data_IF_378167081755
#
_entry.id   IF_378167081755
#
_cell.length_a   1.000
_cell.length_b   1.000
_cell.length_c   1.000
_cell.angle_alpha   90.00
_cell.angle_beta   90.00
_cell.angle_gamma   90.00
#
_symmetry.space_group_name_H-M   'P 1'
#
loop_
_entity.id
_entity.type
_entity.pdbx_description
1 polymer ?
#
# COMPACT_ATOMS: atom_id res chain seq x y z
N UNK A 1 -14.22 -9.55 11.61
CA UNK A 1 -12.87 -10.34 12.75
C UNK A 1 -12.00 -9.32 12.63
N UNK A 2 -11.79 -8.48 13.53
CA UNK A 2 -11.10 -7.31 13.61
C UNK A 2 -9.69 -7.49 14.18
N UNK A 3 -8.87 -8.03 13.56
CA UNK A 3 -7.25 -8.76 13.77
C UNK A 3 -6.39 -8.62 12.48
N UNK A 4 -5.17 -8.36 12.73
CA UNK A 4 -4.33 -8.73 11.78
C UNK A 4 -3.87 -10.48 11.25
N UNK A 5 -4.38 -10.74 9.75
CA UNK A 5 -4.41 -11.99 9.53
C UNK A 5 -2.98 -12.44 8.80
N UNK A 6 -2.52 -11.43 7.76
CA UNK A 6 -0.91 -11.29 7.37
C UNK A 6 0.19 -12.45 8.20
N UNK A 7 0.75 -12.96 8.16
CA UNK A 7 1.23 -13.79 8.76
C UNK A 7 2.49 -13.36 8.96
N UNK A 8 2.93 -12.09 9.80
CA UNK A 8 4.32 -11.48 9.90
C UNK A 8 4.01 -10.89 11.61
N UNK A 9 5.26 -10.23 11.59
CA UNK A 9 5.34 -9.77 12.75
C UNK A 9 6.71 -9.05 13.14
N UNK A 10 6.06 -7.61 13.93
CA UNK A 10 7.58 -6.17 14.12
C UNK A 10 8.53 -7.19 14.31
N UNK A 11 9.90 -6.96 14.18
CA UNK A 11 10.97 -7.36 14.53
C UNK A 11 11.32 -8.82 13.80
N UNK A 12 10.62 -9.18 12.76
CA UNK A 12 10.56 -10.36 12.01
C UNK A 12 11.16 -10.23 10.82
N UNK A 13 12.65 -11.05 10.65
CA UNK A 13 13.57 -10.98 9.49
C UNK A 13 12.95 -12.33 8.58
N UNK A 14 13.20 -11.52 7.20
CA UNK A 14 12.53 -12.29 6.01
C UNK A 14 13.70 -12.63 5.36
N UNK A 15 14.18 -13.70 5.45
CA UNK A 15 15.59 -14.18 4.64
C UNK A 15 15.29 -14.40 3.17
N UNK A 16 15.93 -13.89 2.07
CA UNK A 16 15.86 -14.90 1.08
C UNK A 16 17.36 -14.78 0.21
N UNK A 17 17.46 -16.41 0.62
CA UNK A 17 19.16 -15.79 -0.33
C UNK A 17 20.09 -14.98 0.58
N UNK A 18 21.09 -14.05 -0.16
CA UNK A 18 21.87 -13.07 0.48
C UNK A 18 21.23 -11.71 1.08
N UNK A 19 19.71 -11.74 0.78
CA UNK A 19 19.17 -10.22 1.33
C UNK A 19 18.25 -10.69 2.84
N UNK A 20 17.84 -9.51 3.50
CA UNK A 20 17.70 -9.82 4.10
C UNK A 20 16.17 -9.06 4.56
N UNK A 21 14.81 -9.02 4.71
CA UNK A 21 14.09 -7.85 4.95
C UNK A 21 13.73 -7.90 6.51
N UNK A 22 13.49 -6.35 6.76
CA UNK A 22 12.87 -6.21 8.35
C UNK A 22 11.64 -5.94 8.28
N UNK A 23 10.35 -6.65 9.16
CA UNK A 23 9.42 -6.09 9.70
C UNK A 23 9.15 -4.77 10.43
N UNK A 24 8.88 -3.75 10.34
CA UNK A 24 9.15 -3.06 10.86
C UNK A 24 8.25 -2.83 12.06
N UNK A 25 6.95 -2.79 11.53
CA UNK A 25 5.84 -2.35 11.92
C UNK A 25 4.33 -2.69 10.96
N UNK A 26 3.25 -2.41 11.69
CA UNK A 26 1.89 -2.64 10.92
C UNK A 26 0.67 -2.01 11.31
N UNK A 27 -0.22 -1.34 10.38
CA UNK A 27 -1.32 -1.15 10.62
C UNK A 27 -2.79 -2.02 9.98
N UNK A 28 -3.83 -1.89 10.75
CA UNK A 28 -4.94 -2.66 10.37
C UNK A 28 -6.07 -1.68 9.97
N UNK A 29 -6.26 -1.75 9.00
CA UNK A 29 -6.87 -0.29 8.52
C UNK A 29 -8.33 -0.84 8.46
N UNK A 30 -9.66 -0.15 7.85
CA UNK A 30 -10.76 -0.53 7.52
C UNK A 30 -11.55 0.91 6.86
N UNK A 31 -12.43 0.44 5.72
CA UNK A 31 -13.10 1.89 5.17
C UNK A 31 -14.46 1.06 4.96
N UNK A 32 -15.62 1.72 5.59
CA UNK A 32 -16.96 1.65 5.40
C UNK A 32 -17.20 2.11 3.94
N UNK A 33 -18.08 0.70 3.31
CA UNK A 33 -18.37 1.27 1.87
C UNK A 33 -20.28 0.93 1.92
N UNK A 34 -20.14 2.24 1.22
CA UNK A 34 -21.74 2.69 1.15
C UNK A 34 -22.58 1.81 -0.07
N UNK A 35 -21.89 1.35 -0.45
CA UNK A 35 -22.77 0.43 -1.52
C UNK A 35 -23.95 -0.67 -1.00
N UNK A 36 -22.51 -1.37 -0.44
CA UNK A 36 -23.14 -2.78 0.42
C UNK A 36 -23.24 -2.83 1.48
N UNK A 37 -22.84 -1.52 2.63
CA UNK A 37 -23.15 -1.19 3.82
C UNK A 37 -22.23 -2.17 4.74
N UNK A 38 -20.97 -2.15 4.10
CA UNK A 38 -19.72 -3.43 5.29
C UNK A 38 -18.44 -2.72 5.21
N UNK A 39 -17.95 -3.20 6.38
CA UNK A 39 -16.28 -2.67 6.19
C UNK A 39 -15.55 -3.39 5.50
N UNK A 40 -14.43 -2.96 4.38
CA UNK A 40 -13.52 -3.21 4.18
C UNK A 40 -12.58 -3.86 5.32
N UNK A 41 -11.33 -4.41 5.17
CA UNK A 41 -10.37 -4.86 5.79
C UNK A 41 -9.10 -4.81 5.28
N UNK A 42 -7.93 -4.07 5.42
CA UNK A 42 -6.71 -4.20 4.73
C UNK A 42 -5.74 -4.45 5.82
N UNK A 43 -4.50 -4.54 5.58
CA UNK A 43 -3.29 -4.43 6.33
C UNK A 43 -1.94 -3.59 6.07
N UNK A 44 -1.24 -3.21 6.17
CA UNK A 44 -0.44 -2.62 5.92
C UNK A 44 1.21 -2.15 6.62
N UNK A 45 2.33 -3.16 6.32
CA UNK A 45 3.35 -3.44 7.20
C UNK A 45 4.33 -2.99 6.45
N UNK A 46 5.23 -1.76 7.15
CA UNK A 46 6.55 -1.31 6.67
C UNK A 46 7.77 -2.35 6.60
N UNK A 47 8.41 -2.64 5.67
CA UNK A 47 9.14 -3.60 5.05
C UNK A 47 10.70 -3.20 4.92
N UNK A 48 11.89 -3.04 6.10
CA UNK A 48 13.08 -2.65 5.33
C UNK A 48 13.61 -3.29 4.90
N UNK A 49 14.93 -3.37 3.80
CA UNK A 49 15.71 -3.79 3.56
C UNK A 49 15.88 -4.37 1.94
N UNK A 50 14.61 -3.37 1.52
CA UNK A 50 14.07 -3.27 -0.12
C UNK A 50 15.09 -2.09 -0.58
N UNK A 51 15.17 -2.16 -2.25
CA UNK A 51 15.85 -1.21 -2.57
C UNK A 51 15.33 0.50 -2.10
N UNK A 52 14.23 0.46 -1.11
CA UNK A 52 13.50 1.93 -1.01
C UNK A 52 13.57 1.52 0.56
N UNK A 53 13.79 2.23 1.46
CA UNK A 53 13.28 1.67 3.06
C UNK A 53 11.81 1.99 3.15
N UNK A 54 11.30 2.86 2.21
CA UNK A 54 9.86 2.87 2.04
C UNK A 54 9.16 2.16 1.24
N UNK A 55 9.24 0.91 1.72
CA UNK A 55 8.64 -0.08 0.67
C UNK A 55 8.01 -0.94 1.85
N UNK A 56 6.23 -1.01 1.56
CA UNK A 56 4.80 -1.67 1.81
C UNK A 56 4.46 -2.94 1.39
N UNK A 57 4.45 -3.74 2.63
CA UNK A 57 3.70 -4.70 2.19
C UNK A 57 2.17 -4.79 2.77
N UNK A 58 1.63 -4.95 1.79
CA UNK A 58 -0.31 -4.41 1.56
C UNK A 58 -0.78 -6.38 1.49
N UNK A 59 -2.00 -6.39 2.73
CA UNK A 59 -2.55 -7.45 2.79
C UNK A 59 -4.23 -7.21 2.99
N UNK A 60 -4.56 -6.82 1.70
CA UNK A 60 -6.36 -7.00 1.51
C UNK A 60 -7.31 -8.31 1.72
N UNK A 61 -8.01 -7.94 2.82
CA UNK A 61 -8.82 -9.20 3.67
C UNK A 61 -9.70 -9.85 2.74
N UNK A 62 -10.12 -8.93 1.83
CA UNK A 62 -11.40 -9.23 1.58
C UNK A 62 -11.11 -9.90 -0.04
N UNK A 63 -9.86 -9.84 -0.20
CA UNK A 63 -9.51 -10.04 -2.21
C UNK A 63 -8.38 -11.12 -1.63
N UNK A 64 -8.19 -11.60 -0.42
CA UNK A 64 -6.97 -12.25 0.07
C UNK A 64 -5.77 -11.76 -0.42
N UNK A 65 -5.31 -10.64 -1.10
CA UNK A 65 -4.50 -9.96 -1.93
C UNK A 65 -3.29 -9.48 -1.55
N UNK A 66 -1.92 -9.75 -1.28
CA UNK A 66 -0.72 -9.41 -0.98
C UNK A 66 -0.02 -8.40 -2.13
N UNK A 67 0.00 -7.30 -1.86
CA UNK A 67 0.83 -6.18 -2.60
C UNK A 67 1.99 -6.21 -2.19
N UNK A 68 2.76 -5.29 -2.84
CA UNK A 68 4.35 -4.75 -2.79
C UNK A 68 3.98 -3.35 -3.16
N UNK A 69 4.15 -2.21 -1.96
CA UNK A 69 3.99 -0.75 -2.47
C UNK A 69 5.68 -0.35 -2.30
N UNK A 70 5.75 0.42 -3.46
CA UNK A 70 7.14 0.96 -3.49
C UNK A 70 7.04 2.39 -4.21
N UNK A 71 8.01 3.16 -3.57
CA UNK A 71 7.55 4.40 -3.86
C UNK A 71 8.05 4.86 -5.01
N UNK A 72 7.02 6.34 -5.52
CA UNK A 72 7.00 6.50 -7.15
C UNK A 72 6.78 8.32 -6.85
N UNK A 73 7.54 9.24 -7.59
CA UNK A 73 7.83 10.80 -7.00
C UNK A 73 7.52 10.79 -8.56
N UNK A 74 6.55 12.04 -8.34
CA UNK A 74 5.92 12.95 -9.33
C UNK A 74 6.67 14.36 -8.78
N UNK A 75 6.51 15.49 -9.72
CA UNK A 75 7.00 16.63 -9.32
C UNK A 75 6.42 17.55 -8.75
N UNK A 76 4.98 16.81 -8.60
CA UNK A 76 3.78 18.13 -8.21
C UNK A 76 3.40 16.80 -6.96
N UNK A 77 2.95 16.73 -5.96
CA UNK A 77 2.32 16.04 -4.73
C UNK A 77 1.15 15.84 -5.48
N UNK A 78 0.41 14.59 -5.27
CA UNK A 78 -0.77 13.94 -5.40
C UNK A 78 -1.57 14.02 -4.44
N UNK A 79 -2.38 14.73 -3.85
CA UNK A 79 -3.15 14.95 -3.27
C UNK A 79 -4.83 14.14 -3.36
N UNK A 80 -4.71 12.98 -2.41
CA UNK A 80 -5.81 12.30 -3.17
C UNK A 80 -7.35 12.96 -2.57
N UNK A 81 -7.27 13.53 -1.42
CA UNK A 81 -8.46 14.28 -1.11
C UNK A 81 -8.82 15.31 -2.43
N UNK A 82 -8.56 15.77 -3.02
CA UNK A 82 -8.86 17.06 -4.28
C UNK A 82 -9.25 15.70 -5.74
N UNK A 83 -8.39 14.23 -5.65
CA UNK A 83 -8.88 13.76 -6.87
C UNK A 83 -10.33 13.75 -6.60
N UNK A 84 -10.93 13.16 -8.04
CA UNK A 84 -12.20 12.22 -7.76
C UNK A 84 -12.06 11.42 -9.01
N UNK A 85 -13.03 10.46 -8.59
CA UNK A 85 -13.23 9.13 -9.39
C UNK A 85 -13.21 9.48 -11.12
N UNK A 86 -12.85 8.47 -12.18
CA UNK A 86 -12.47 8.45 -13.12
C UNK A 86 -12.02 10.06 -13.92
N UNK A 87 -11.56 11.04 -13.40
CA UNK A 87 -10.50 11.95 -13.62
C UNK A 87 -9.67 11.48 -14.03
N UNK A 88 -9.12 12.45 -15.28
CA UNK A 88 -7.74 12.18 -16.07
C UNK A 88 -6.91 13.50 -16.18
N UNK A 89 -5.79 13.29 -15.81
CA UNK A 89 -5.21 14.52 -15.97
C UNK A 89 -3.73 13.66 -16.19
N UNK A 90 -2.57 14.17 -16.40
CA UNK A 90 -1.07 14.25 -16.98
C UNK A 90 -0.33 15.23 -15.65
N UNK A 91 0.91 14.26 -15.24
CA UNK A 91 1.74 14.86 -14.17
C UNK A 91 3.16 14.51 -15.07
N UNK A 92 4.17 15.81 -14.60
CA UNK A 92 5.21 14.91 -14.99
C UNK A 92 6.45 14.26 -13.68
N UNK A 93 6.85 13.05 -14.29
CA UNK A 93 8.07 12.42 -13.39
C UNK A 93 8.90 13.53 -13.06
N UNK A 94 9.90 13.17 -11.89
CA UNK A 94 11.08 13.36 -11.73
C UNK A 94 12.20 14.10 -12.84
N UNK A 95 12.39 12.83 -13.77
CA UNK A 95 12.67 13.23 -15.03
C UNK A 95 12.08 13.85 -16.21
N UNK A 96 10.79 14.79 -15.93
CA UNK A 96 10.10 15.39 -16.56
C UNK A 96 9.51 14.63 -17.67
N UNK A 97 9.33 12.88 -17.61
CA UNK A 97 8.57 12.73 -18.78
C UNK A 97 6.93 13.09 -18.24
N UNK A 98 5.83 13.26 -19.21
CA UNK A 98 4.43 13.68 -18.81
C UNK A 98 4.19 11.99 -18.76
N UNK A 99 3.26 11.85 -17.50
CA UNK A 99 2.75 10.78 -17.44
C UNK A 99 1.25 10.84 -17.15
N UNK A 100 0.33 9.96 -18.13
CA UNK A 100 -1.07 10.37 -17.80
C UNK A 100 -2.00 9.51 -16.93
N UNK A 101 -2.41 9.93 -15.83
CA UNK A 101 -3.03 9.54 -14.85
C UNK A 101 -4.43 9.05 -15.06
N UNK A 102 -5.23 7.96 -14.54
CA UNK A 102 -6.35 7.99 -14.40
C UNK A 102 -6.77 7.45 -12.91
N UNK A 103 -7.24 8.39 -12.28
CA UNK A 103 -8.39 7.78 -11.04
C UNK A 103 -9.46 7.00 -11.46
N UNK A 104 -9.22 5.90 -10.69
CA UNK A 104 -9.85 4.96 -10.99
C UNK A 104 -10.85 5.10 -9.19
N UNK A 105 -10.36 5.07 -8.20
CA UNK A 105 -10.80 5.33 -6.93
C UNK A 105 -10.40 6.35 -6.05
N UNK A 106 -11.36 6.48 -4.84
CA UNK A 106 -11.03 7.77 -3.95
C UNK A 106 -11.53 7.40 -2.59
N UNK A 107 -10.74 7.33 -1.44
CA UNK A 107 -11.24 6.65 -0.09
C UNK A 107 -10.82 7.15 1.06
N UNK A 108 -11.56 7.20 2.40
CA UNK A 108 -10.37 7.14 3.18
C UNK A 108 -10.89 5.84 4.65
N UNK A 109 -9.76 5.27 5.00
CA UNK A 109 -9.67 4.12 5.52
C UNK A 109 -9.24 5.18 7.37
N UNK A 110 -9.79 4.05 8.02
CA UNK A 110 -9.38 4.10 9.64
C UNK A 110 -8.23 3.17 9.88
N UNK A 111 -7.63 3.60 10.75
CA UNK A 111 -6.63 2.83 11.50
C UNK A 111 -7.28 2.07 12.71
N UNK A 112 -7.52 0.93 12.75
CA UNK A 112 -8.16 0.11 13.75
C UNK A 112 -7.43 -0.29 14.57
N UNK A 113 -6.04 -0.77 14.16
CA UNK A 113 -4.71 -1.40 15.26
C UNK A 113 -3.73 -0.86 14.41
N UNK A 114 -2.34 -0.88 15.60
CA UNK A 114 -1.51 -0.48 14.79
C UNK A 114 -0.39 -1.48 16.52
N UNK A 115 0.80 -2.01 15.69
CA UNK A 115 1.79 -3.00 15.94
C UNK A 115 3.01 -2.60 15.79
N UNK A 116 4.36 -2.95 16.88
CA UNK A 116 5.58 -2.35 16.38
C UNK A 116 5.60 -1.06 15.91
N UNK A 117 6.24 -0.58 15.42
CA UNK A 117 6.71 0.79 14.91
C UNK A 117 7.22 1.06 13.67
N UNK A 118 6.47 2.11 12.65
CA UNK A 118 6.60 2.04 11.57
C UNK A 118 7.08 4.13 11.60
N UNK A 119 7.71 4.55 10.63
CA UNK A 119 8.02 5.90 10.48
C UNK A 119 7.04 6.76 10.50
N UNK A 120 5.81 6.13 9.98
CA UNK A 120 4.25 7.00 9.73
C UNK A 120 3.83 6.88 11.66
N UNK A 121 4.43 6.48 12.29
CA UNK A 121 3.93 6.51 13.75
C UNK A 121 2.25 6.57 13.86
N UNK A 122 1.25 5.92 12.99
CA UNK A 122 0.36 5.35 12.63
C UNK A 122 -0.32 5.04 13.80
N UNK A 123 -1.81 5.58 14.78
CA UNK A 123 -2.27 4.78 15.84
C UNK A 123 -3.83 4.39 15.79
N UNK A 124 -4.50 4.18 16.24
CA UNK A 124 -6.05 3.78 16.50
C UNK A 124 -7.05 5.07 16.47
N UNK A 125 -7.68 5.59 15.48
CA UNK A 125 -8.20 6.59 15.02
C UNK A 125 -8.12 7.10 13.78
N UNK A 126 -6.51 7.43 13.83
CA UNK A 126 -5.92 8.08 12.44
C UNK A 126 -6.70 7.40 10.92
N UNK A 127 -6.75 8.53 10.23
CA UNK A 127 -7.54 8.51 9.06
C UNK A 127 -6.38 8.63 7.81
N UNK A 128 -6.34 7.79 6.69
CA UNK A 128 -5.48 7.58 5.80
C UNK A 128 -6.60 7.74 4.37
N UNK A 129 -6.41 8.95 3.98
CA UNK A 129 -7.10 9.71 2.80
C UNK A 129 -6.14 8.66 1.41
N UNK A 130 -6.50 8.04 0.61
CA UNK A 130 -5.77 7.19 -0.95
C UNK A 130 -6.84 7.72 -1.88
N UNK A 131 -5.89 7.40 -3.06
CA UNK A 131 -6.75 7.40 -4.30
C UNK A 131 -5.74 6.35 -5.33
N UNK A 132 -6.87 5.46 -5.62
CA UNK A 132 -6.26 4.24 -6.57
C UNK A 132 -6.31 4.99 -7.89
N UNK A 133 -5.00 4.37 -8.59
CA UNK A 133 -4.65 5.71 -9.74
C UNK A 133 -4.04 4.19 -10.78
N UNK A 134 -4.29 4.98 -12.45
CA UNK A 134 -3.57 3.80 -13.13
C UNK A 134 -2.79 4.96 -14.04
N UNK A 135 -1.49 4.52 -13.94
CA UNK A 135 -0.62 5.89 -14.52
C UNK A 135 0.57 5.31 -15.23
N UNK A 136 0.92 5.31 -16.41
CA UNK A 136 2.25 4.88 -16.91
C UNK A 136 3.44 5.47 -16.00
N UNK A 137 4.42 4.62 -15.51
CA UNK A 137 5.60 5.08 -14.67
C UNK A 137 6.94 4.62 -15.43
N UNK A 138 7.64 5.14 -15.75
CA UNK A 138 8.67 4.65 -16.61
C UNK A 138 8.45 3.88 -17.59
N UNK A 139 7.13 4.59 -18.48
CA UNK A 139 7.20 3.73 -19.53
C UNK A 139 5.83 2.56 -19.78
N UNK A 140 5.81 2.13 -18.23
CA UNK A 140 4.51 0.76 -18.02
C UNK A 140 3.59 1.30 -17.05
N UNK A 141 2.36 0.83 -17.77
CA UNK A 141 0.91 0.58 -17.22
C UNK A 141 1.50 0.05 -15.83
N UNK A 142 1.26 0.86 -14.65
CA UNK A 142 0.97 0.35 -13.07
C UNK A 142 0.10 0.75 -12.49
N UNK A 143 -0.27 0.21 -11.50
CA UNK A 143 -1.41 0.80 -10.42
C UNK A 143 -0.06 1.40 -9.62
N UNK A 144 -1.13 2.32 -9.21
CA UNK A 144 -0.15 3.79 -8.27
C UNK A 144 -1.36 3.70 -6.88
N UNK A 145 -1.13 3.57 -6.30
CA UNK A 145 -1.93 4.48 -4.44
C UNK A 145 -1.27 6.00 -4.72
N UNK A 146 -2.02 6.50 -4.37
CA UNK A 146 -1.67 8.11 -3.97
C UNK A 146 -2.39 8.24 -2.27
N UNK A 147 -1.43 8.92 -1.44
CA UNK A 147 -1.82 8.53 -0.05
C UNK A 147 -1.47 10.02 0.78
N UNK A 148 -2.30 9.88 1.71
CA UNK A 148 -1.86 10.74 3.08
C UNK A 148 -2.54 10.23 4.48
N UNK A 149 -1.39 10.28 5.22
CA UNK A 149 -1.87 9.77 7.12
C UNK A 149 -1.51 11.14 7.62
N UNK A 150 -2.94 11.44 8.21
CA UNK A 150 -3.04 12.08 9.13
C UNK A 150 -2.42 13.94 8.35
N UNK A 151 -2.16 14.31 9.48
CA UNK A 151 -1.38 15.62 8.79
C UNK A 151 0.06 15.68 8.23
N UNK A 152 0.54 14.17 7.48
CA UNK A 152 1.77 14.22 6.73
C UNK A 152 1.84 14.48 5.47
N UNK A 153 3.04 14.41 4.98
CA UNK A 153 3.18 14.74 3.30
C UNK A 153 2.32 13.68 2.70
N UNK A 154 2.11 14.03 1.51
CA UNK A 154 1.00 13.08 0.31
C UNK A 154 2.21 12.05 -0.27
N UNK A 155 1.94 10.94 -0.40
CA UNK A 155 3.04 10.00 -0.78
C UNK A 155 2.56 9.19 -1.69
N UNK A 156 3.37 8.80 -2.80
CA UNK A 156 2.47 7.80 -3.91
C UNK A 156 3.22 6.40 -3.85
N UNK A 157 2.86 5.52 -4.01
CA UNK A 157 3.13 4.58 -3.93
C UNK A 157 3.24 3.58 -5.72
N UNK A 158 3.96 2.89 -6.40
CA UNK A 158 3.57 1.54 -7.16
C UNK A 158 3.34 0.60 -6.23
N UNK A 159 2.08 -0.22 -6.97
CA UNK A 159 1.20 -0.85 -6.52
C UNK A 159 1.41 -2.44 -6.90
N UNK A 160 2.43 -3.15 -6.80
CA UNK A 160 2.63 -4.53 -7.46
C UNK A 160 2.03 -5.47 -6.65
N UNK A 161 0.89 -6.33 -7.43
CA UNK A 161 -0.01 -7.72 -6.75
C UNK A 161 1.31 -8.74 -6.99
N UNK A 162 1.40 -9.54 -5.96
CA UNK A 162 2.22 -10.85 -5.63
C UNK A 162 1.37 -12.01 -5.74
N UNK A 163 1.48 -13.01 -6.77
CA UNK A 163 1.58 -14.03 -6.35
C UNK A 163 1.91 -15.21 -5.70
N UNK A 164 1.77 -16.15 -5.45
CA UNK A 164 2.43 -17.07 -4.81
C UNK A 164 3.90 -17.66 -4.82
N UNK A 165 3.94 -17.34 -6.34
CA UNK A 165 5.71 -17.82 -6.65
C UNK A 165 6.66 -16.08 -6.32
N UNK A 166 6.13 -15.35 -6.26
CA UNK A 166 6.45 -14.11 -6.03
C UNK A 166 6.62 -13.48 -5.05
N UNK A 167 5.39 -13.57 -3.69
CA UNK A 167 5.38 -13.82 -2.82
C UNK A 167 6.91 -14.25 -1.80
N UNK A 168 7.16 -15.71 -2.34
CA UNK A 168 8.20 -16.74 -1.97
C UNK A 168 9.84 -15.87 -2.30
N UNK A 169 9.47 -15.30 -3.65
CA UNK A 169 10.81 -14.94 -4.06
C UNK A 169 11.48 -13.50 -3.39
N UNK A 170 9.56 -12.86 -2.95
CA UNK A 170 10.14 -11.19 -1.98
C UNK A 170 10.50 -11.61 -0.76
N UNK A 171 9.60 -12.34 -0.46
CA UNK A 171 9.56 -12.58 1.41
C UNK A 171 10.48 -13.73 1.36
N UNK A 172 10.44 -14.93 0.81
CA UNK A 172 10.85 -16.13 1.26
C UNK A 172 9.85 -17.03 1.86
N UNK A 173 8.66 -16.46 1.94
CA UNK A 173 7.33 -17.48 2.59
C UNK A 173 6.57 -17.03 1.80
N UNK A 174 5.22 -17.35 1.76
CA UNK A 174 3.44 -16.64 1.90
C UNK A 174 3.17 -16.01 2.44
N UNK A 175 2.64 -15.00 2.60
CA UNK A 175 2.56 -13.56 3.92
C UNK A 175 1.02 -14.00 4.65
N UNK A 176 0.34 -14.85 3.04
CA UNK A 176 -0.83 -15.48 3.75
C UNK A 176 -1.44 -16.07 2.96
N UNK A 177 -2.16 -17.35 3.49
CA UNK A 177 -2.83 -18.39 2.87
C UNK A 177 -3.99 -17.94 2.36
N UNK A 178 -4.19 -17.93 0.73
CA UNK A 178 -6.00 -18.30 0.17
C UNK A 178 -6.07 -19.55 0.80
N UNK A 179 -7.15 -19.07 1.36
CA UNK A 179 -7.61 -20.28 1.72
C UNK A 179 -9.21 -20.38 1.08
N UNK A 180 -8.70 -21.25 -0.48
CA UNK A 180 -9.66 -21.31 -1.49
C UNK A 180 -10.59 -22.39 -0.55
N UNK A 181 -11.83 -22.11 0.26
CA UNK A 181 -12.86 -22.84 0.52
C UNK A 181 -13.49 -23.09 -0.76
#
# INVERSE_FOLDING_TARGET
>A
MTRFRAQVVPGEELTVGPRTLKVRGGVLLRQWDEDDQTHYYWEEWQIAGLDDPDSWLEFDHYLDEVCLYQPVYFVDALNPELLRPRARFALPDDEGNLNQIFVEEVGVGEVVAAVGETDRHLQPGDELAYAALRCYVGGIESEVSAERYGQRDYLAYTKLRLDLAQQREVFGRQIASFELD
#
